data_IF_297539867341
#
_entry.id   IF_297539867341
#
_cell.length_a   1.000
_cell.length_b   1.000
_cell.length_c   1.000
_cell.angle_alpha   90.00
_cell.angle_beta   90.00
_cell.angle_gamma   90.00
#
_symmetry.space_group_name_H-M   'P 1'
#
loop_
_entity.id
_entity.type
_entity.pdbx_description
1 polymer ?
#
# COMPACT_ATOMS: atom_id res chain seq x y z
N UNK A 1 6.30 3.31 2.78
CA UNK A 1 7.00 5.01 2.56
C UNK A 1 7.02 5.26 1.72
N UNK A 2 7.28 4.54 0.24
CA UNK A 2 7.65 5.23 -1.19
C UNK A 2 6.43 5.99 -1.39
N UNK A 3 5.35 5.49 -1.35
CA UNK A 3 4.19 6.03 -1.82
C UNK A 3 3.74 7.56 -1.28
N UNK A 4 3.54 7.11 0.11
CA UNK A 4 3.43 8.55 0.37
C UNK A 4 4.46 9.39 0.80
N UNK A 5 6.05 9.69 0.01
CA UNK A 5 6.62 10.46 0.19
C UNK A 5 6.42 10.85 -1.33
N UNK A 6 5.99 10.21 -2.25
CA UNK A 6 5.73 10.55 -3.66
C UNK A 6 4.33 11.60 -3.72
N UNK A 7 3.65 11.24 -2.70
CA UNK A 7 2.47 12.25 -3.17
C UNK A 7 2.47 13.54 -2.38
N UNK A 8 3.56 13.38 -1.39
CA UNK A 8 4.02 15.04 -0.77
C UNK A 8 4.86 15.65 -1.31
N UNK A 9 5.68 14.88 -2.50
CA UNK A 9 6.29 15.77 -3.65
C UNK A 9 5.41 16.32 -4.21
N UNK A 10 4.54 15.48 -4.88
CA UNK A 10 3.91 16.37 -5.52
C UNK A 10 2.34 17.74 -5.31
N UNK A 11 2.67 17.14 -3.81
CA UNK A 11 1.30 18.49 -2.72
C UNK A 11 2.65 19.14 -1.86
N UNK A 12 3.72 20.10 -2.12
CA UNK A 12 4.84 20.53 -1.27
C UNK A 12 4.01 21.50 -0.26
N UNK A 13 2.88 22.31 -0.79
CA UNK A 13 2.24 23.26 0.01
C UNK A 13 0.88 22.81 1.19
N UNK A 14 0.86 20.88 1.22
CA UNK A 14 -0.14 20.52 2.01
C UNK A 14 0.58 20.32 3.78
N UNK A 15 0.56 21.19 4.51
CA UNK A 15 1.44 21.03 5.73
C UNK A 15 0.94 19.44 6.15
N UNK A 16 -0.05 19.39 6.38
CA UNK A 16 -0.85 18.77 6.96
C UNK A 16 -0.36 17.07 6.40
N UNK A 17 -0.24 17.26 5.28
CA UNK A 17 0.43 15.13 4.36
C UNK A 17 1.91 15.94 4.84
N UNK A 18 2.25 17.06 5.63
CA UNK A 18 3.69 17.20 5.56
C UNK A 18 3.92 16.53 7.11
N UNK A 19 2.99 16.82 7.86
CA UNK A 19 2.78 16.69 8.96
C UNK A 19 2.54 15.26 9.52
N UNK A 20 1.61 14.43 8.69
CA UNK A 20 1.87 13.09 8.37
C UNK A 20 2.78 12.01 8.06
N UNK A 21 3.31 12.45 7.21
CA UNK A 21 4.57 12.04 6.80
C UNK A 21 5.82 11.67 8.03
N UNK A 22 5.59 13.06 8.77
CA UNK A 22 6.63 12.66 9.38
C UNK A 22 6.20 11.60 10.85
N UNK A 23 5.21 11.54 11.33
CA UNK A 23 4.94 11.08 11.48
C UNK A 23 4.96 9.53 11.58
N UNK A 24 4.37 9.10 10.30
CA UNK A 24 4.37 7.89 9.81
C UNK A 24 5.47 7.36 9.85
N UNK A 25 6.58 8.25 9.64
CA UNK A 25 7.94 8.14 9.42
C UNK A 25 8.92 8.25 10.70
N UNK A 26 8.57 8.73 11.58
CA UNK A 26 9.05 8.45 13.43
C UNK A 26 8.06 6.54 13.64
N UNK A 27 6.80 6.28 13.21
CA UNK A 27 6.14 5.32 13.67
C UNK A 27 6.84 4.13 12.99
N UNK A 28 7.37 4.19 11.60
CA UNK A 28 8.08 3.37 10.93
C UNK A 28 9.10 2.71 11.59
N UNK A 29 10.21 4.11 11.97
CA UNK A 29 11.57 3.49 12.44
C UNK A 29 11.05 2.65 13.46
N UNK A 30 10.29 2.11 14.12
CA UNK A 30 10.18 1.22 15.23
C UNK A 30 10.26 -0.12 14.83
N UNK A 31 9.92 0.21 13.20
CA UNK A 31 9.78 -1.54 12.61
C UNK A 31 10.82 -2.18 12.33
N UNK A 32 10.97 -3.50 11.72
CA UNK A 32 12.15 -4.15 11.28
C UNK A 32 12.35 -3.56 9.91
N UNK A 33 13.33 -2.99 9.36
CA UNK A 33 13.68 -2.28 8.39
C UNK A 33 13.65 -3.60 6.76
N UNK A 34 12.91 -3.79 6.17
CA UNK A 34 12.59 -4.76 5.06
C UNK A 34 13.52 -4.22 3.71
N UNK A 35 15.07 -4.13 2.92
CA UNK A 35 15.13 -4.04 2.00
C UNK A 35 13.86 -3.28 1.06
N UNK A 36 13.86 -2.42 0.36
CA UNK A 36 13.16 -2.24 -0.81
C UNK A 36 13.55 -3.16 -2.05
N UNK A 37 12.54 -3.81 -2.37
CA UNK A 37 12.37 -5.06 -3.52
C UNK A 37 12.93 -4.08 -4.47
N UNK A 38 14.14 -4.01 -5.45
CA UNK A 38 14.33 -3.61 -6.72
C UNK A 38 13.33 -3.53 -7.15
N UNK A 39 13.02 -2.53 -8.09
CA UNK A 39 11.81 -2.43 -9.31
C UNK A 39 10.52 -3.21 -9.36
N UNK A 40 10.06 -3.47 -8.16
CA UNK A 40 8.83 -4.17 -8.10
C UNK A 40 7.95 -3.09 -8.10
N UNK A 41 6.95 -3.46 -9.09
CA UNK A 41 5.37 -3.07 -8.70
C UNK A 41 4.52 -3.75 -8.61
N UNK A 42 5.09 -4.81 -7.86
CA UNK A 42 3.98 -5.54 -7.22
C UNK A 42 4.58 -6.42 -6.14
N UNK A 43 3.51 -5.86 -4.88
CA UNK A 43 3.88 -6.45 -3.65
C UNK A 43 3.66 -7.68 -3.47
N UNK A 44 4.13 -8.35 -2.78
CA UNK A 44 3.84 -9.98 -2.24
C UNK A 44 3.74 -10.16 -0.81
N UNK A 45 3.00 -9.32 0.30
CA UNK A 45 2.62 -9.66 1.55
C UNK A 45 2.59 -10.66 1.73
N UNK A 46 3.07 -10.97 2.79
CA UNK A 46 2.40 -12.01 3.78
C UNK A 46 1.91 -12.59 4.86
N UNK A 47 0.77 -12.16 5.62
CA UNK A 47 -0.11 -12.30 6.40
C UNK A 47 -0.08 -13.24 7.64
N UNK A 48 -0.32 -13.20 9.02
CA UNK A 48 -0.71 -13.67 9.82
C UNK A 48 -1.94 -13.86 10.49
N UNK A 49 -2.82 -14.54 9.78
CA UNK A 49 -4.74 -14.18 10.09
C UNK A 49 -5.09 -15.92 11.01
N UNK A 50 -5.36 -15.74 11.67
CA UNK A 50 -6.35 -16.60 12.79
C UNK A 50 -4.88 -17.93 12.98
N UNK A 51 -3.55 -17.32 13.05
CA UNK A 51 -2.22 -18.89 12.74
C UNK A 51 -1.61 -19.52 11.66
N UNK A 52 -2.92 -18.74 10.60
CA UNK A 52 -2.75 -19.43 8.95
C UNK A 52 -1.48 -18.17 8.76
N UNK A 53 -0.51 -18.75 7.75
CA UNK A 53 0.51 -18.01 6.82
C UNK A 53 0.19 -17.61 5.95
N UNK A 54 -0.78 -16.52 5.08
CA UNK A 54 -1.53 -16.07 4.30
C UNK A 54 -0.27 -15.47 2.93
N UNK A 55 -0.36 -16.00 1.73
CA UNK A 55 0.58 -15.79 1.40
C UNK A 55 -0.19 -14.64 -0.24
N UNK A 56 0.10 -13.54 -0.39
CA UNK A 56 -0.92 -12.74 -1.23
C UNK A 56 -0.01 -12.31 -2.13
N UNK A 57 -0.70 -11.92 -3.61
CA UNK A 57 0.12 -10.45 -4.74
C UNK A 57 -1.10 -9.62 -4.61
N UNK A 58 0.01 -8.85 -4.41
CA UNK A 58 -1.20 -6.76 -3.91
C UNK A 58 -0.79 -6.10 -5.38
N UNK A 59 -1.97 -5.65 -6.15
CA UNK A 59 -2.11 -4.63 -7.25
C UNK A 59 -2.41 -3.56 -7.12
N UNK A 60 -1.44 -2.21 -7.39
CA UNK A 60 -2.61 -1.17 -7.10
C UNK A 60 -2.91 -0.40 -8.67
N UNK A 61 -4.02 -0.17 -9.09
CA UNK A 61 -4.51 0.42 -9.95
C UNK A 61 -4.63 2.17 -9.44
N UNK A 62 -4.07 2.91 -10.61
CA UNK A 62 -4.17 4.24 -9.89
C UNK A 62 -5.20 4.87 -11.54
N UNK A 63 -5.83 5.30 -11.23
CA UNK A 63 -6.50 6.28 -12.09
C UNK A 63 -6.76 7.70 -12.04
N UNK A 64 -5.56 8.36 -12.56
CA UNK A 64 -5.68 9.64 -12.88
C UNK A 64 -7.18 10.60 -13.22
N UNK A 65 -6.92 11.78 -12.94
CA UNK A 65 -8.26 12.79 -13.23
C UNK A 65 -7.87 13.36 -14.65
N UNK A 66 -8.43 13.14 -15.89
CA UNK A 66 -8.33 13.96 -16.61
C UNK A 66 -7.98 15.65 -16.75
N UNK A 67 -7.39 16.93 -16.90
CA UNK A 67 -7.09 17.55 -16.19
C UNK A 67 -8.06 18.77 -16.23
N UNK A 68 -9.49 18.59 -16.42
CA UNK A 68 -10.41 19.63 -16.63
C UNK A 68 -11.61 18.56 -15.85
N UNK A 69 -11.15 17.57 -14.70
CA UNK A 69 -12.37 17.04 -13.94
C UNK A 69 -11.73 17.43 -12.16
N UNK A 70 -12.22 17.75 -11.51
CA UNK A 70 -12.12 18.16 -10.28
C UNK A 70 -11.84 16.17 -9.20
N UNK A 71 -11.54 15.48 -10.22
CA UNK A 71 -11.99 14.39 -9.22
C UNK A 71 -9.88 14.02 -8.22
N UNK A 72 -10.00 14.05 -7.36
CA UNK A 72 -9.17 13.51 -6.90
C UNK A 72 -8.54 12.39 -7.36
N UNK A 73 -7.27 11.93 -7.14
CA UNK A 73 -6.53 10.68 -7.77
C UNK A 73 -7.35 9.30 -7.00
N UNK A 74 -7.81 8.43 -7.85
CA UNK A 74 -8.45 7.06 -7.15
C UNK A 74 -7.54 5.85 -7.37
N UNK A 75 -7.21 5.38 -6.15
CA UNK A 75 -6.40 4.70 -6.24
C UNK A 75 -7.12 3.72 -5.82
N UNK A 76 -7.29 2.33 -6.83
CA UNK A 76 -7.48 0.94 -5.58
C UNK A 76 -6.15 0.11 -5.86
N UNK A 77 -6.36 -0.66 -4.48
CA UNK A 77 -5.50 -1.48 -3.94
C UNK A 77 -6.33 -3.16 -3.82
N UNK A 78 -6.16 -3.97 -4.74
CA UNK A 78 -6.57 -5.21 -4.85
C UNK A 78 -5.50 -5.98 -4.11
N UNK A 79 -5.83 -7.65 -3.54
CA UNK A 79 -5.36 -8.42 -2.56
C UNK A 79 -5.79 -9.28 -2.89
N UNK A 80 -4.64 -10.46 -3.75
CA UNK A 80 -5.35 -11.71 -4.23
C UNK A 80 -4.53 -12.75 -3.73
N UNK A 81 -5.37 -14.11 -3.32
CA UNK A 81 -4.74 -15.02 -2.47
C UNK A 81 -3.34 -15.84 -3.59
N UNK A 82 -2.38 -15.98 -3.09
CA UNK A 82 -1.14 -16.15 -3.85
C UNK A 82 -1.18 -17.97 -4.15
N UNK A 83 -2.23 -18.42 -3.50
CA UNK A 83 -2.34 -19.87 -3.41
C UNK A 83 -3.86 -20.26 -3.07
N UNK A 84 -3.86 -21.78 -2.84
CA UNK A 84 -5.80 -22.28 -2.57
C UNK A 84 -5.63 -22.35 -1.14
N UNK A 85 -4.54 -22.41 -0.29
CA UNK A 85 -4.79 -22.27 0.96
C UNK A 85 -5.35 -20.34 1.44
N UNK A 86 -4.80 -19.68 0.93
CA UNK A 86 -4.71 -18.14 1.11
C UNK A 86 -5.71 -17.65 0.47
N UNK A 87 -6.76 -18.60 -0.56
CA UNK A 87 -7.97 -18.28 -1.27
C UNK A 87 -9.15 -18.63 -0.32
N UNK A 88 -9.13 -19.73 0.64
CA UNK A 88 -10.26 -20.39 1.45
C UNK A 88 -9.86 -19.75 2.61
N UNK A 89 -8.70 -18.79 2.92
CA UNK A 89 -9.01 -18.25 4.50
C UNK A 89 -9.21 -16.77 4.07
N UNK A 90 -9.23 -16.04 2.62
CA UNK A 90 -9.43 -14.91 2.70
C UNK A 90 -11.41 -14.88 2.12
N UNK A 91 -11.68 -15.88 1.47
CA UNK A 91 -12.92 -16.36 1.82
C UNK A 91 -13.64 -16.50 2.50
N UNK A 92 -13.29 -16.55 3.49
CA UNK A 92 -13.62 -16.82 4.79
C UNK A 92 -13.89 -15.63 5.60
N UNK A 93 -13.15 -14.10 5.10
CA UNK A 93 -13.24 -13.47 5.94
C UNK A 93 -14.34 -12.55 5.16
N UNK A 94 -14.99 -12.52 4.44
CA UNK A 94 -16.37 -11.92 3.29
C UNK A 94 -17.97 -12.75 4.05
#
# INVERSE_FOLDING_TARGET
>A
MRRLRADAATHPDDEVLAELLTLATAAAAQAPRRPDPEGGRVLCPHFRIGGHLVRTISVVAQFGAAVDVTLEELRLELIYPADEEAAAVLSALG
#
